data_IF_677865424492
#
_entry.id   IF_677865424492
#
_cell.length_a   1.000
_cell.length_b   1.000
_cell.length_c   1.000
_cell.angle_alpha   90.00
_cell.angle_beta   90.00
_cell.angle_gamma   90.00
#
_symmetry.space_group_name_H-M   'P 1'
#
loop_
_entity.id
_entity.type
_entity.pdbx_description
1 polymer ?
#
# COMPACT_ATOMS: atom_id res chain seq x y z
N UNK A 1 -10.71 18.11 -2.58
CA UNK A 1 -10.00 16.65 -2.01
C UNK A 1 -9.74 15.93 -3.56
N UNK A 2 -8.51 15.30 -3.49
CA UNK A 2 -8.83 14.45 -5.63
C UNK A 2 -9.97 13.57 -5.41
N UNK A 3 -10.76 12.90 -6.26
CA UNK A 3 -11.84 12.01 -6.70
C UNK A 3 -11.11 10.82 -6.77
N UNK A 4 -11.05 9.72 -6.52
CA UNK A 4 -10.12 8.63 -6.78
C UNK A 4 -9.16 7.80 -5.72
N UNK A 5 -8.68 7.30 -6.19
CA UNK A 5 -7.47 6.33 -5.55
C UNK A 5 -6.26 6.74 -5.67
N UNK A 6 -5.11 7.11 -4.99
CA UNK A 6 -3.92 7.71 -5.59
C UNK A 6 -3.04 6.75 -5.45
N UNK A 7 -2.20 6.93 -6.53
CA UNK A 7 -1.22 6.27 -6.91
C UNK A 7 0.31 6.66 -7.19
N UNK A 8 1.16 5.70 -6.84
CA UNK A 8 2.55 6.17 -7.41
C UNK A 8 3.51 4.89 -8.06
N UNK A 9 4.31 5.93 -9.05
CA UNK A 9 5.05 4.84 -9.71
C UNK A 9 6.98 4.86 -9.30
N UNK A 10 7.15 2.99 -8.89
CA UNK A 10 8.47 2.95 -8.76
C UNK A 10 9.06 2.15 -9.88
N UNK A 11 10.31 2.51 -9.63
CA UNK A 11 11.20 1.48 -10.45
C UNK A 11 12.36 1.07 -9.79
N UNK A 12 12.22 0.65 -8.61
CA UNK A 12 13.18 0.10 -7.31
C UNK A 12 12.99 0.99 -5.98
N UNK A 13 12.23 0.77 -5.64
CA UNK A 13 11.86 1.28 -3.79
C UNK A 13 12.67 1.16 -2.76
N UNK A 14 13.89 2.00 -1.68
CA UNK A 14 13.29 1.01 -0.70
C UNK A 14 11.94 0.65 -0.12
N UNK A 15 11.30 -0.45 -0.35
CA UNK A 15 10.17 -0.68 0.55
C UNK A 15 10.14 -0.35 2.23
N UNK A 16 8.92 -0.53 2.48
CA UNK A 16 8.45 -0.35 4.27
C UNK A 16 8.34 -1.58 4.11
N UNK A 17 8.80 -2.11 5.45
CA UNK A 17 8.05 -2.94 6.27
C UNK A 17 6.86 -3.03 5.91
N UNK A 18 5.80 -3.98 5.65
CA UNK A 18 4.50 -4.44 5.65
C UNK A 18 3.79 -5.79 6.21
N UNK A 19 3.04 -4.96 7.05
CA UNK A 19 2.76 -6.45 8.08
C UNK A 19 1.02 -6.78 7.83
N UNK A 20 0.72 -7.89 8.24
CA UNK A 20 -1.09 -7.90 8.04
C UNK A 20 -1.48 -8.11 9.26
N UNK A 21 -2.75 -8.50 9.29
CA UNK A 21 -3.50 -8.70 10.27
C UNK A 21 -4.37 -9.82 9.15
N UNK A 22 -4.47 -10.37 8.63
CA UNK A 22 -5.21 -11.53 7.70
C UNK A 22 -3.92 -11.89 6.55
N UNK A 23 -2.91 -12.49 6.77
CA UNK A 23 -1.64 -12.87 5.75
C UNK A 23 -2.68 -14.10 4.95
N UNK A 24 -3.12 -14.32 5.20
CA UNK A 24 -3.91 -15.39 4.28
C UNK A 24 -4.90 -15.12 2.95
N UNK A 25 -5.15 -14.09 3.24
CA UNK A 25 -5.83 -13.38 2.37
C UNK A 25 -4.43 -12.54 1.49
N UNK A 26 -3.55 -12.69 1.51
CA UNK A 26 -2.40 -11.83 0.73
C UNK A 26 -1.40 -12.57 0.00
N UNK A 27 -1.14 -12.80 -1.26
CA UNK A 27 0.09 -12.69 -1.60
C UNK A 27 1.67 -12.51 -0.96
N UNK A 28 2.40 -13.70 -1.39
CA UNK A 28 3.66 -13.85 -0.08
C UNK A 28 4.51 -12.82 -0.76
N UNK A 29 4.90 -11.48 0.04
CA UNK A 29 5.85 -10.29 -0.39
C UNK A 29 7.15 -10.75 -1.05
N UNK A 30 7.91 -10.12 -1.56
CA UNK A 30 8.13 -8.48 -0.78
C UNK A 30 7.41 -7.79 -1.69
N UNK A 31 6.87 -6.73 -0.98
CA UNK A 31 5.99 -5.36 -1.62
C UNK A 31 6.51 -4.29 -1.68
N UNK A 32 6.89 -3.15 -3.11
CA UNK A 32 7.82 -2.22 -3.11
C UNK A 32 7.06 -1.25 -3.00
N UNK A 33 6.46 -1.06 -1.33
CA UNK A 33 5.66 0.30 -1.01
C UNK A 33 6.69 1.15 -0.70
N UNK A 34 6.88 2.01 -1.22
CA UNK A 34 7.64 3.71 -0.46
C UNK A 34 7.10 4.30 0.49
N UNK A 35 7.84 4.85 1.37
CA UNK A 35 7.62 5.40 2.55
C UNK A 35 6.73 6.41 2.20
N UNK A 36 6.76 7.48 1.00
CA UNK A 36 6.08 8.44 0.53
C UNK A 36 4.46 7.73 -0.13
N UNK A 37 4.08 6.76 0.18
CA UNK A 37 2.80 5.87 -1.04
C UNK A 37 1.75 6.79 -0.35
N UNK A 38 0.80 7.52 -1.38
CA UNK A 38 -0.17 8.35 -0.89
C UNK A 38 -1.81 7.21 -0.22
N UNK A 39 -1.88 7.41 0.61
CA UNK A 39 -2.81 6.93 1.32
C UNK A 39 -4.52 7.42 0.95
N UNK A 40 -5.48 7.09 0.25
CA UNK A 40 -6.57 7.57 -0.07
C UNK A 40 -7.42 7.79 0.81
N UNK A 41 -8.02 9.01 1.01
CA UNK A 41 -8.31 9.95 1.82
C UNK A 41 -7.68 10.62 2.88
N UNK A 42 -6.14 10.35 2.44
CA UNK A 42 -5.28 10.76 3.57
C UNK A 42 -4.91 9.91 4.62
N UNK A 43 -4.19 9.93 5.74
CA UNK A 43 -3.34 8.97 6.90
C UNK A 43 -4.74 9.05 7.95
N UNK A 44 -5.42 10.09 8.08
CA UNK A 44 -6.42 10.20 9.09
C UNK A 44 -7.60 9.76 8.51
N UNK A 45 -8.00 9.44 7.25
CA UNK A 45 -9.25 9.04 6.58
C UNK A 45 -9.90 7.48 7.23
N UNK A 46 -11.02 7.81 8.01
CA UNK A 46 -11.18 6.24 8.31
C UNK A 46 -12.11 5.20 7.23
N UNK A 47 -11.41 5.72 6.12
CA UNK A 47 -12.63 5.16 4.64
C UNK A 47 -11.75 4.01 4.63
N UNK A 48 -11.76 3.56 3.06
CA UNK A 48 -11.35 2.60 2.40
C UNK A 48 -9.83 2.93 2.53
N UNK A 49 -9.05 3.79 2.33
CA UNK A 49 -7.29 3.93 2.45
C UNK A 49 -6.86 2.96 2.21
N UNK A 50 -6.93 2.80 0.54
CA UNK A 50 -6.05 2.20 -0.49
C UNK A 50 -4.62 3.11 -1.18
N UNK A 51 -4.14 1.96 -0.79
CA UNK A 51 -2.19 2.48 -1.55
C UNK A 51 -2.10 1.46 -2.86
N UNK A 52 -1.87 2.20 -3.60
CA UNK A 52 -1.58 1.94 -5.01
C UNK A 52 -0.10 1.93 -5.46
N UNK A 53 0.39 1.01 -5.66
CA UNK A 53 2.25 1.68 -6.39
C UNK A 53 2.23 0.51 -7.79
N UNK A 54 2.58 1.15 -8.46
CA UNK A 54 3.11 0.50 -10.08
C UNK A 54 4.10 0.46 -10.22
N UNK A 55 4.92 -0.78 -9.98
CA UNK A 55 6.18 -1.15 -10.21
C UNK A 55 6.58 -1.34 -11.75
N UNK A 56 7.24 -0.29 -12.46
CA UNK A 56 7.44 0.03 -13.92
C UNK A 56 7.86 -1.27 -14.50
N UNK A 57 9.57 -1.62 -13.52
CA UNK A 57 10.00 -2.75 -14.46
C UNK A 57 9.37 -4.16 -14.53
N UNK A 58 8.11 -4.16 -13.99
CA UNK A 58 7.76 -5.53 -13.91
C UNK A 58 6.32 -5.56 -14.51
N UNK A 59 5.98 -3.89 -14.55
CA UNK A 59 4.23 -3.68 -14.92
C UNK A 59 3.37 -4.66 -13.83
N UNK A 60 3.95 -4.06 -12.50
CA UNK A 60 2.73 -5.18 -11.71
C UNK A 60 2.27 -3.93 -11.18
N UNK A 61 0.87 -3.86 -10.81
CA UNK A 61 0.08 -3.02 -9.59
C UNK A 61 0.24 -3.75 -8.51
N UNK A 62 0.61 -3.38 -7.28
CA UNK A 62 0.86 -3.53 -6.09
C UNK A 62 -0.46 -2.68 -5.22
N UNK A 63 -1.88 -3.39 -4.33
CA UNK A 63 -2.75 -2.86 -3.59
C UNK A 63 -2.63 -3.47 -2.23
N UNK A 64 -2.82 -2.38 -1.27
CA UNK A 64 -2.86 -2.67 -0.08
C UNK A 64 -4.27 -2.02 0.52
N UNK A 65 -5.47 -2.86 0.72
CA UNK A 65 -6.59 -2.00 1.16
C UNK A 65 -6.63 -2.14 2.96
N UNK A 66 -7.45 -1.25 3.05
CA UNK A 66 -7.20 -0.89 4.77
C UNK A 66 -6.05 -0.45 5.24
N UNK A 67 -5.31 0.57 4.55
CA UNK A 67 -3.61 0.99 5.32
C UNK A 67 -3.52 2.06 5.97
N UNK A 68 -2.17 1.89 7.15
CA UNK A 68 -2.35 2.41 8.40
C UNK A 68 -0.78 2.82 8.42
N UNK A 69 -0.49 4.03 8.37
CA UNK A 69 1.42 4.04 9.36
C UNK A 69 1.04 3.67 10.63
N UNK A 70 2.56 3.31 10.88
CA UNK A 70 2.66 3.31 12.15
C UNK A 70 3.79 4.28 12.84
N UNK A 71 3.69 4.60 13.82
CA UNK A 71 4.58 5.55 14.32
C UNK A 71 6.45 4.95 13.92
N UNK A 72 6.43 3.84 13.84
CA UNK A 72 8.03 3.42 14.53
C UNK A 72 8.27 1.83 13.18
N UNK A 73 8.15 2.27 12.17
CA UNK A 73 8.96 1.77 10.51
C UNK A 73 8.24 0.95 9.90
N UNK A 74 6.91 1.21 9.75
CA UNK A 74 5.93 -0.16 8.60
C UNK A 74 4.63 0.34 8.85
N UNK A 75 3.90 0.24 7.24
CA UNK A 75 2.55 0.38 7.24
C UNK A 75 2.02 -0.89 7.96
N UNK A 76 0.96 -0.52 8.78
CA UNK A 76 0.28 -1.99 9.03
C UNK A 76 -1.15 -1.54 7.97
N UNK A 77 -1.17 -2.80 7.62
CA UNK A 77 -2.37 -3.16 7.06
C UNK A 77 -3.45 -4.35 7.19
N UNK A 78 -4.99 -4.47 7.23
CA UNK A 78 -5.84 -5.33 7.10
C UNK A 78 -5.66 -5.88 5.59
N UNK A 79 -5.71 -6.97 5.25
CA UNK A 79 -5.22 -7.42 3.81
C UNK A 79 -7.47 -7.68 3.26
N UNK A 80 -7.30 -7.17 1.66
CA UNK A 80 -7.77 -8.08 0.86
C UNK A 80 -7.07 -7.49 -0.42
N UNK A 81 -5.86 -8.13 -0.62
CA UNK A 81 -5.36 -7.45 -2.24
C UNK A 81 -6.14 -8.62 -3.51
N UNK A 82 -7.13 -7.75 -4.15
CA UNK A 82 -7.23 -8.08 -5.22
C UNK A 82 -6.53 -7.48 -6.86
N UNK A 83 -6.43 -8.48 -7.54
CA UNK A 83 -5.92 -8.04 -8.79
C UNK A 83 -4.09 -8.81 -8.44
#
# INVERSE_FOLDING_TARGET
MPIGIPFILTSGANPVPVSFEYTDESEPGPYPIPHNAPIEGGETSDGDRHVLVVEQKTCKLYELYSARKKENLGLLCLVRSLI
#
